data_IF_841688571458
#
_entry.id   IF_841688571458
#
_cell.length_a   1.000
_cell.length_b   1.000
_cell.length_c   1.000
_cell.angle_alpha   90.00
_cell.angle_beta   90.00
_cell.angle_gamma   90.00
#
_symmetry.space_group_name_H-M   'P 1'
#
loop_
_entity.id
_entity.type
_entity.pdbx_description
1 polymer ?
#
# COMPACT_ATOMS: atom_id res chain seq x y z
N UNK A 1 -9.34 -7.28 -0.45
CA UNK A 1 -9.34 -5.67 -0.10
C UNK A 1 -9.24 -6.02 1.13
N UNK A 2 -11.04 -6.51 1.68
CA UNK A 2 -11.41 -6.67 2.63
C UNK A 2 -10.40 -7.59 3.89
N UNK A 3 -9.83 -8.76 3.37
CA UNK A 3 -8.89 -9.21 4.20
C UNK A 3 -7.73 -8.64 4.52
N UNK A 4 -6.88 -7.31 4.53
CA UNK A 4 -5.99 -6.79 4.38
C UNK A 4 -6.55 -5.77 5.29
N UNK A 5 -7.43 -5.25 5.34
CA UNK A 5 -7.98 -4.15 6.59
C UNK A 5 -8.08 -4.85 7.51
N UNK A 6 -8.61 -6.26 8.16
CA UNK A 6 -8.86 -6.61 9.25
C UNK A 6 -7.80 -7.01 9.82
N UNK A 7 -6.68 -7.24 8.74
CA UNK A 7 -5.35 -7.88 9.60
C UNK A 7 -4.62 -6.11 10.22
N UNK A 8 -5.33 -5.28 9.70
CA UNK A 8 -4.72 -3.77 10.68
C UNK A 8 -5.32 -3.29 11.45
N UNK A 9 -6.81 -4.16 11.81
CA UNK A 9 -7.52 -3.99 12.66
C UNK A 9 -6.80 -4.41 13.99
N UNK A 10 -6.10 -5.77 13.88
CA UNK A 10 -5.48 -6.21 15.32
C UNK A 10 -4.56 -5.64 15.40
N UNK A 11 -3.27 -4.59 14.88
CA UNK A 11 -2.31 -3.51 15.43
C UNK A 11 -3.00 -2.43 15.28
N UNK A 12 -4.33 -2.00 15.72
CA UNK A 12 -4.15 -0.29 15.97
C UNK A 12 -5.20 -0.83 16.69
N UNK A 13 -4.76 0.83 17.88
CA UNK A 13 -5.78 0.38 19.22
C UNK A 13 -7.27 0.80 18.72
N UNK A 14 -7.76 0.98 17.94
CA UNK A 14 -8.94 1.91 17.46
C UNK A 14 -9.63 1.03 16.29
N UNK A 15 -11.25 0.70 16.62
CA UNK A 15 -12.21 -0.02 15.77
C UNK A 15 -12.06 0.73 14.42
N UNK A 16 -11.74 -0.07 13.63
CA UNK A 16 -11.51 0.37 12.58
C UNK A 16 -12.76 -0.02 11.24
N UNK A 17 -14.23 0.33 11.16
CA UNK A 17 -14.83 -0.06 10.01
C UNK A 17 -14.50 0.55 8.91
N UNK A 18 -13.90 -0.92 7.91
CA UNK A 18 -13.75 -1.32 6.60
C UNK A 18 -14.94 -0.76 5.35
N UNK A 19 -16.13 -0.17 5.66
CA UNK A 19 -16.45 0.24 5.07
C UNK A 19 -16.60 1.65 4.44
N UNK A 20 -16.14 2.39 5.98
CA UNK A 20 -16.58 3.90 6.04
C UNK A 20 -15.16 4.51 6.24
N UNK A 21 -14.04 3.81 4.65
CA UNK A 21 -12.71 4.08 4.84
C UNK A 21 -12.43 4.82 3.35
N UNK A 22 -11.61 6.09 3.95
CA UNK A 22 -11.04 6.93 2.10
C UNK A 22 -10.04 6.60 2.26
N UNK A 23 -9.98 6.51 0.39
CA UNK A 23 -8.53 6.69 -0.12
C UNK A 23 -8.13 7.66 -1.12
N UNK A 24 -7.06 8.52 -0.18
CA UNK A 24 -6.40 9.32 -1.16
C UNK A 24 -5.24 9.57 -2.05
N UNK A 25 -5.21 9.87 -2.96
CA UNK A 25 -4.17 8.98 -3.92
C UNK A 25 -3.02 11.02 -3.21
N UNK A 26 -1.78 10.43 -3.14
CA UNK A 26 -0.52 10.97 -2.74
C UNK A 26 0.52 11.00 -4.22
N UNK A 27 0.32 12.65 -4.62
CA UNK A 27 0.94 12.64 -5.67
C UNK A 27 2.64 12.13 -5.21
N UNK A 28 3.16 11.54 -6.04
CA UNK A 28 4.31 10.86 -6.27
C UNK A 28 4.97 10.55 -7.45
N UNK A 29 5.63 10.03 -7.86
CA UNK A 29 6.13 9.75 -9.31
C UNK A 29 5.31 7.81 -9.40
N UNK A 30 5.18 7.66 -10.76
CA UNK A 30 4.74 7.24 -11.41
C UNK A 30 5.05 5.61 -11.45
N UNK A 31 6.19 5.72 -11.57
CA UNK A 31 6.87 4.15 -11.91
C UNK A 31 8.37 4.37 -10.59
N UNK A 32 8.65 3.22 -10.49
CA UNK A 32 9.50 2.42 -9.90
C UNK A 32 10.49 1.30 -10.52
N UNK A 33 11.84 1.75 -10.39
CA UNK A 33 12.78 0.62 -10.53
C UNK A 33 13.04 -0.65 -9.67
N UNK A 34 13.06 -1.65 -9.45
CA UNK A 34 13.30 -2.28 -8.45
C UNK A 34 14.93 -3.40 -8.79
N UNK A 35 15.29 -3.86 -7.78
CA UNK A 35 16.21 -4.76 -8.40
C UNK A 35 16.31 -5.97 -7.66
N UNK A 36 15.85 -7.16 -8.54
CA UNK A 36 15.48 -8.41 -7.90
C UNK A 36 16.23 -9.36 -8.77
N UNK A 37 16.95 -10.49 -7.74
CA UNK A 37 17.69 -11.34 -8.75
C UNK A 37 18.55 -11.15 -9.87
N UNK A 38 19.20 -9.74 -9.38
CA UNK A 38 20.25 -9.29 -10.63
C UNK A 38 19.59 -8.64 -11.71
N UNK A 39 18.44 -8.96 -11.68
CA UNK A 39 17.78 -7.48 -12.87
C UNK A 39 16.98 -6.64 -12.15
N UNK A 40 16.56 -5.73 -13.29
CA UNK A 40 15.83 -4.84 -13.15
C UNK A 40 14.37 -4.59 -13.91
N UNK A 41 13.66 -4.65 -12.53
CA UNK A 41 12.46 -4.47 -13.37
C UNK A 41 11.50 -3.15 -12.24
N UNK A 42 10.81 -2.54 -13.71
CA UNK A 42 10.21 -1.44 -13.60
C UNK A 42 8.79 -1.21 -13.88
N UNK A 43 8.51 -1.54 -12.68
CA UNK A 43 6.79 -1.48 -12.46
C UNK A 43 5.81 0.12 -12.03
N UNK A 44 4.66 -0.08 -11.84
CA UNK A 44 3.93 1.20 -11.82
C UNK A 44 3.66 1.00 -9.99
N UNK A 45 3.47 2.43 -9.74
CA UNK A 45 3.24 2.77 -8.11
C UNK A 45 2.19 3.64 -8.25
N UNK A 46 1.61 3.32 -7.05
CA UNK A 46 0.53 4.45 -6.30
C UNK A 46 0.85 3.87 -5.21
N UNK A 47 0.53 5.58 -4.53
CA UNK A 47 0.34 5.60 -3.08
C UNK A 47 -0.80 6.32 -2.97
N UNK A 48 -1.31 6.29 -1.02
CA UNK A 48 -2.41 6.72 -0.75
C UNK A 48 -2.52 6.84 0.79
N UNK A 49 -3.13 7.94 0.81
CA UNK A 49 -3.21 7.40 2.24
C UNK A 49 -4.45 6.95 2.61
N UNK A 50 -4.42 6.38 3.47
CA UNK A 50 -5.48 5.60 4.17
C UNK A 50 -6.03 6.49 5.72
N UNK A 51 -7.34 6.58 5.38
CA UNK A 51 -8.62 7.72 6.14
C UNK A 51 -9.43 6.73 6.17
N UNK A 52 -9.73 6.96 7.62
CA UNK A 52 -10.68 6.50 8.85
C UNK A 52 -12.02 7.75 8.80
N UNK A 53 -13.12 7.36 8.36
CA UNK A 53 -14.35 8.17 8.16
C UNK A 53 -15.02 8.03 9.65
N UNK A 54 -15.03 7.01 10.53
CA UNK A 54 -15.85 6.65 11.89
C UNK A 54 -15.42 7.42 12.73
N UNK A 55 -13.63 7.71 12.95
CA UNK A 55 -12.81 8.15 14.16
C UNK A 55 -13.25 9.60 14.23
N UNK A 56 -13.83 10.11 13.12
CA UNK A 56 -14.39 11.93 13.55
C UNK A 56 -14.87 12.59 12.81
N UNK A 57 -15.85 13.11 13.03
CA UNK A 57 -17.10 14.06 12.07
C UNK A 57 -16.17 14.94 11.02
N UNK A 58 -15.00 14.76 10.68
CA UNK A 58 -14.26 15.24 9.64
C UNK A 58 -14.55 14.85 8.24
N UNK A 59 -15.37 15.40 7.31
CA UNK A 59 -15.75 14.87 5.70
C UNK A 59 -14.76 14.13 5.28
N UNK A 60 -13.41 14.46 5.48
CA UNK A 60 -12.01 13.80 5.07
C UNK A 60 -11.59 12.52 5.90
N UNK A 61 -12.18 12.93 6.99
CA UNK A 61 -11.56 11.46 8.17
C UNK A 61 -10.55 11.58 8.51
N UNK A 62 -9.91 10.58 9.24
CA UNK A 62 -8.82 10.40 9.91
C UNK A 62 -7.87 9.85 9.72
N UNK A 63 -6.29 10.15 9.38
CA UNK A 63 -5.41 9.36 8.51
C UNK A 63 -5.08 8.43 9.56
N UNK A 64 -5.47 7.06 8.44
CA UNK A 64 -4.60 5.72 10.11
C UNK A 64 -3.80 4.76 9.67
N UNK A 65 -3.28 5.70 8.32
CA UNK A 65 -2.30 4.56 7.40
C UNK A 65 -2.34 5.01 6.15
N UNK A 66 -1.29 4.19 5.49
CA UNK A 66 -0.55 4.69 4.04
C UNK A 66 -0.79 3.07 3.30
N UNK A 67 -1.48 3.34 1.90
CA UNK A 67 -1.00 1.80 1.05
C UNK A 67 -0.38 2.19 -0.23
N UNK A 68 0.69 1.43 -0.14
CA UNK A 68 1.27 1.20 -1.58
C UNK A 68 1.08 -0.04 -2.36
N UNK A 69 0.88 0.06 -3.40
CA UNK A 69 0.44 -0.79 -4.51
C UNK A 69 1.55 -0.61 -5.52
N UNK A 70 2.40 -1.90 -6.20
CA UNK A 70 2.68 -2.11 -6.97
C UNK A 70 2.76 -2.62 -8.02
N UNK A 71 2.57 -2.51 -9.39
CA UNK A 71 1.75 -3.49 -10.44
C UNK A 71 3.23 -3.74 -11.56
N UNK A 72 2.76 -5.05 -11.85
CA UNK A 72 3.31 -5.35 -13.52
C UNK A 72 2.74 -6.16 -14.07
N UNK A 73 2.19 -5.40 -15.56
CA UNK A 73 1.53 -5.75 -16.23
C UNK A 73 2.01 -6.95 -17.58
N UNK A 74 1.57 -8.04 -17.93
CA UNK A 74 2.16 -8.74 -18.64
C UNK A 74 1.22 -8.62 -19.92
N UNK A 75 2.00 -9.18 -21.35
CA UNK A 75 1.49 -9.01 -22.39
C UNK A 75 0.43 -9.73 -22.89
N UNK A 76 0.04 -11.02 -22.06
CA UNK A 76 -1.63 -11.60 -21.96
C UNK A 76 -2.69 -11.09 -21.74
N UNK A 77 -2.30 -9.86 -20.96
CA UNK A 77 -3.64 -9.37 -20.48
C UNK A 77 -4.05 -9.55 -19.35
N UNK A 78 -2.96 -9.75 -18.23
CA UNK A 78 -2.71 -10.08 -16.65
C UNK A 78 -2.00 -9.15 -15.99
N UNK A 79 -2.46 -8.84 -14.96
CA UNK A 79 -2.16 -7.80 -14.08
C UNK A 79 -1.87 -8.22 -12.81
N UNK A 80 -0.74 -8.53 -12.58
CA UNK A 80 0.06 -8.62 -10.89
C UNK A 80 -0.25 -7.29 -10.28
N UNK A 81 -0.21 -7.28 -8.99
CA UNK A 81 -0.85 -6.06 -8.21
C UNK A 81 -0.05 -6.47 -6.60
N UNK A 82 1.22 -6.09 -6.22
CA UNK A 82 1.10 -6.07 -4.44
C UNK A 82 0.51 -4.98 -4.28
N UNK A 83 -0.03 -5.23 -2.82
CA UNK A 83 -0.89 -3.88 -1.91
C UNK A 83 -0.04 -4.41 -0.66
N UNK A 84 0.72 -3.14 -0.55
CA UNK A 84 1.12 -3.22 0.67
C UNK A 84 0.81 -2.21 1.66
N UNK A 85 -0.20 -2.30 2.74
CA UNK A 85 -0.99 -1.52 3.67
C UNK A 85 -0.11 -1.29 5.05
N UNK A 86 -0.21 -0.21 5.34
CA UNK A 86 1.01 0.06 6.57
C UNK A 86 0.47 1.30 7.83
N UNK A 87 0.10 0.98 9.13
CA UNK A 87 -0.69 1.47 9.87
C UNK A 87 0.30 3.00 10.12
N UNK A 88 -0.42 4.16 9.92
CA UNK A 88 0.49 5.13 10.92
C UNK A 88 1.36 4.82 12.06
N UNK A 89 2.73 5.73 11.46
CA UNK A 89 3.33 5.41 12.85
C UNK A 89 4.55 4.17 12.16
N UNK A 90 4.02 3.71 11.32
CA UNK A 90 5.23 2.76 10.84
C UNK A 90 6.57 2.89 10.52
N UNK A 91 7.51 2.23 10.87
CA UNK A 91 8.98 2.57 10.38
C UNK A 91 8.94 2.70 8.80
N UNK A 92 8.58 1.60 8.30
CA UNK A 92 8.44 1.47 6.85
C UNK A 92 7.89 2.85 6.26
N UNK A 93 7.16 3.80 6.42
CA UNK A 93 7.03 4.58 6.07
C UNK A 93 7.80 6.06 6.03
N UNK A 94 9.00 5.83 6.58
CA UNK A 94 9.76 6.89 6.05
C UNK A 94 11.37 6.01 5.65
N UNK A 95 11.28 4.77 6.28
CA UNK A 95 12.97 4.19 6.17
C UNK A 95 12.74 3.27 4.72
N UNK A 96 11.84 3.29 4.36
CA UNK A 96 11.37 1.98 3.10
C UNK A 96 9.69 2.22 1.93
N UNK A 97 9.93 3.84 1.71
CA UNK A 97 8.87 4.30 1.09
C UNK A 97 8.01 3.46 0.04
N UNK A 98 9.20 2.75 -0.78
CA UNK A 98 8.32 1.88 -2.08
C UNK A 98 7.91 0.60 -1.59
N UNK A 99 8.35 0.12 -0.51
CA UNK A 99 8.34 -1.54 0.25
C UNK A 99 9.61 -2.01 -0.32
N UNK A 100 10.55 -1.98 -0.29
CA UNK A 100 11.46 -2.38 -1.17
C UNK A 100 11.78 -3.38 -1.30
N UNK A 101 11.92 -4.25 0.00
CA UNK A 101 11.89 -5.06 0.76
C UNK A 101 10.72 -6.56 0.65
N UNK A 102 9.99 -6.05 0.24
CA UNK A 102 8.22 -6.91 -0.03
C UNK A 102 8.36 -6.87 -1.34
N UNK A 103 8.82 -5.97 -2.13
CA UNK A 103 8.24 -5.90 -3.83
C UNK A 103 9.42 -6.52 -4.53
N UNK A 104 11.08 -6.69 -3.83
CA UNK A 104 12.09 -7.50 -4.16
C UNK A 104 11.78 -9.50 -3.95
N UNK A 105 10.63 -9.27 -2.77
CA UNK A 105 10.44 -10.77 -2.06
C UNK A 105 9.05 -11.21 -3.01
N UNK A 106 8.35 -10.47 -3.35
CA UNK A 106 7.42 -10.36 -4.72
C UNK A 106 7.86 -11.04 -5.55
N UNK A 107 8.71 -10.09 -6.33
CA UNK A 107 8.85 -10.46 -7.15
C UNK A 107 10.26 -11.76 -8.27
N UNK A 108 10.71 -12.10 -6.68
CA UNK A 108 11.47 -13.23 -6.23
C UNK A 108 10.78 -14.50 -6.58
N UNK A 109 9.74 -14.47 -5.88
CA UNK A 109 8.26 -15.37 -5.89
C UNK A 109 7.59 -16.03 -6.89
N UNK A 110 8.17 -15.33 -8.22
CA UNK A 110 7.31 -15.50 -9.47
C UNK A 110 8.47 -16.35 -10.08
#
# INVERSE_FOLDING_TARGET
MVQAIQLLDEQIVFDIDENEMLLLPIKDKKTHTYEAGGEKHELDIRLYELRSLTLSSDPQGVKVGEVFCAAESSWGGELDILVVVRPIGHTGLSSDRYAESLTVQWLSAE
#
